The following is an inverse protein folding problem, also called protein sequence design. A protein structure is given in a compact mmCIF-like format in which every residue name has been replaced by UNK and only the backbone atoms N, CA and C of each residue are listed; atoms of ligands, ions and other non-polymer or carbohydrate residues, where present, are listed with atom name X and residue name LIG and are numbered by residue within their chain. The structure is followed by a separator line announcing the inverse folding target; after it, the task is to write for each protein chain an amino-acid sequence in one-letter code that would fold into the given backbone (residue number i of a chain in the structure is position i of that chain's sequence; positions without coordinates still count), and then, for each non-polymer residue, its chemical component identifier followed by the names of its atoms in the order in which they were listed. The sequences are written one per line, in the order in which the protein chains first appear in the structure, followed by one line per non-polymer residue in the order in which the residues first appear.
data_IF_273962557121
#
_entry.id   IF_273962557121
#
_cell.length_a   1.000
_cell.length_b   1.000
_cell.length_c   1.000
_cell.angle_alpha   90.00
_cell.angle_beta   90.00
_cell.angle_gamma   90.00
#
_symmetry.space_group_name_H-M   'P 1'
#
loop_
_entity.id
_entity.type
_entity.pdbx_description
1 polymer ?
#
# COMPACT_ATOMS: atom_id res chain seq x y z
N UNK A 1 22.97 4.55 -17.66
CA UNK A 1 23.63 3.78 -16.84
C UNK A 1 24.68 2.99 -17.46
N UNK A 2 24.46 2.28 -18.33
CA UNK A 2 25.62 1.66 -19.20
C UNK A 2 26.74 2.36 -19.75
N UNK A 3 26.27 3.55 -20.06
CA UNK A 3 27.35 5.06 -20.99
C UNK A 3 27.44 5.59 -20.12
N UNK A 4 27.04 5.93 -18.85
CA UNK A 4 27.65 6.42 -17.68
C UNK A 4 28.76 5.95 -16.95
N UNK A 5 28.99 4.48 -17.54
CA UNK A 5 30.07 4.20 -16.29
C UNK A 5 30.00 3.79 -14.83
N UNK A 6 28.41 3.63 -14.68
CA UNK A 6 28.27 3.48 -13.22
C UNK A 6 27.66 2.17 -13.17
N UNK A 7 28.29 1.48 -12.36
CA UNK A 7 27.53 0.19 -11.43
C UNK A 7 26.20 0.13 -11.59
N UNK A 8 25.54 -1.11 -12.22
CA UNK A 8 24.20 -0.90 -11.76
C UNK A 8 23.88 -2.41 -11.59
N UNK A 9 22.72 -3.02 -10.98
CA UNK A 9 21.86 -3.97 -11.28
C UNK A 9 20.33 -4.24 -11.55
N UNK A 10 20.53 -5.23 -12.08
CA UNK A 10 18.83 -5.00 -12.31
C UNK A 10 18.08 -5.87 -11.44
N UNK A 11 16.78 -5.67 -10.80
CA UNK A 11 15.91 -6.34 -9.78
C UNK A 11 15.93 -7.98 -10.10
N UNK A 12 16.32 -8.85 -9.22
CA UNK A 12 16.17 -10.04 -9.48
C UNK A 12 14.97 -10.60 -9.32
N UNK A 13 14.02 -9.95 -9.62
CA UNK A 13 12.43 -10.16 -8.76
C UNK A 13 12.00 -9.48 -9.73
N UNK A 14 11.28 -9.29 -10.55
CA UNK A 14 9.95 -9.01 -11.04
C UNK A 14 8.77 -8.50 -9.52
N UNK A 15 8.48 -6.81 -9.49
CA UNK A 15 7.68 -5.96 -8.66
C UNK A 15 6.82 -6.95 -8.04
N UNK A 16 6.83 -6.64 -6.23
CA UNK A 16 5.74 -6.87 -5.81
C UNK A 16 4.84 -5.82 -4.76
N UNK A 17 4.39 -6.03 -4.23
CA UNK A 17 2.97 -4.86 -3.81
C UNK A 17 3.63 -4.26 -2.55
N UNK A 18 2.72 -2.90 -2.32
CA UNK A 18 2.95 -3.14 -0.64
C UNK A 18 1.55 -2.13 -0.16
N UNK A 19 1.39 -2.93 0.58
CA UNK A 19 -0.37 -2.44 0.81
C UNK A 19 -0.35 -3.09 2.46
N UNK A 20 -1.74 -3.36 3.01
CA UNK A 20 -2.37 -3.94 4.20
C UNK A 20 -1.97 -5.38 4.16
N UNK A 21 -1.95 -6.08 5.26
CA UNK A 21 -1.72 -7.20 5.47
C UNK A 21 -3.14 -7.95 5.36
N UNK A 22 -3.90 -8.73 5.29
CA UNK A 22 -4.62 -9.48 4.84
C UNK A 22 -4.77 -10.75 5.12
N UNK A 23 -6.05 -11.39 5.82
CA UNK A 23 -5.74 -13.00 6.05
C UNK A 23 -6.51 -13.59 4.99
N UNK A 24 -6.76 -14.51 4.22
CA UNK A 24 -7.61 -14.89 3.58
C UNK A 24 -7.61 -16.77 3.62
N UNK A 25 -8.61 -17.34 3.92
CA UNK A 25 -9.18 -18.48 4.41
C UNK A 25 -9.51 -19.08 3.20
N UNK A 26 -8.68 -19.69 2.24
CA UNK A 26 -9.03 -20.43 1.03
C UNK A 26 -9.08 -22.37 1.48
N UNK A 27 -9.77 -22.87 1.03
CA UNK A 27 -9.62 -24.84 1.40
C UNK A 27 -9.60 -24.91 2.50
N UNK A 28 -10.02 -24.00 3.87
CA UNK A 28 -9.63 -24.12 5.47
C UNK A 28 -8.53 -23.43 6.05
N UNK A 29 -7.54 -22.94 5.09
CA UNK A 29 -6.32 -22.82 5.58
C UNK A 29 -5.87 -21.38 5.45
N UNK A 30 -5.86 -20.59 6.23
CA UNK A 30 -5.42 -19.28 6.57
C UNK A 30 -4.20 -19.08 5.85
N UNK A 31 -3.99 -17.97 5.12
CA UNK A 31 -3.03 -17.46 4.80
C UNK A 31 -2.72 -15.78 4.91
N UNK A 32 -1.64 -15.70 4.96
CA UNK A 32 -1.22 -14.18 4.66
C UNK A 32 -1.09 -13.55 3.34
N UNK A 33 -1.98 -12.37 3.03
CA UNK A 33 -1.44 -11.85 1.86
C UNK A 33 -1.40 -10.76 1.73
N UNK A 34 -1.32 -9.64 1.00
CA UNK A 34 -0.62 -8.45 0.86
C UNK A 34 -1.44 -7.47 -0.09
N UNK A 35 -2.43 -6.44 0.30
CA UNK A 35 -3.44 -6.21 -0.79
C UNK A 35 -3.23 -4.35 -0.61
N UNK A 36 -3.39 -4.12 -2.19
CA UNK A 36 -3.21 -2.37 -2.08
C UNK A 36 -2.50 -2.09 -3.65
N UNK A 37 -2.44 -0.86 -3.89
CA UNK A 37 -2.53 -0.15 -5.36
C UNK A 37 -1.34 0.05 -5.73
N UNK A 38 -0.01 -0.66 -4.67
CA UNK A 38 1.25 0.19 -4.71
C UNK A 38 1.92 -1.30 -5.11
N UNK A 39 2.90 -0.85 -6.59
CA UNK A 39 4.11 -2.04 -6.63
C UNK A 39 5.09 -1.53 -5.73
N UNK A 40 5.61 -2.77 -5.04
CA UNK A 40 7.06 -2.65 -4.69
C UNK A 40 7.99 -3.20 -5.12
N UNK A 41 9.27 -2.56 -5.14
CA UNK A 41 10.50 -3.16 -5.31
C UNK A 41 11.55 -3.47 -4.09
N UNK A 42 11.95 -4.51 -4.62
CA UNK A 42 13.16 -4.63 -3.69
C UNK A 42 14.31 -5.03 -3.79
N UNK A 43 15.67 -4.29 -2.69
CA UNK A 43 16.48 -4.70 -3.02
C UNK A 43 17.78 -6.42 -3.00
N UNK A 44 19.21 -5.72 -3.73
CA UNK A 44 19.65 -7.39 -3.46
C UNK A 44 19.51 -8.15 -2.08
N UNK A 45 19.37 -7.61 -0.86
CA UNK A 45 18.92 -8.13 0.38
C UNK A 45 17.27 -8.50 0.40
N UNK A 46 16.48 -8.18 -0.22
CA UNK A 46 15.45 -8.28 -0.31
C UNK A 46 14.92 -7.16 0.89
N UNK A 47 15.45 -6.29 1.31
CA UNK A 47 14.46 -4.85 1.86
C UNK A 47 14.29 -4.48 0.94
N UNK A 48 12.52 -3.74 1.25
CA UNK A 48 11.73 -2.63 0.33
C UNK A 48 13.22 -1.24 -0.29
N UNK A 49 13.20 -1.32 -1.72
CA UNK A 49 14.27 0.11 -2.11
C UNK A 49 13.29 1.13 -2.82
N UNK A 50 11.50 1.11 -3.21
CA UNK A 50 11.45 1.70 -3.92
C UNK A 50 9.81 0.88 -3.90
N UNK A 51 8.80 2.06 -4.00
CA UNK A 51 7.60 1.60 -4.41
C UNK A 51 7.08 2.66 -5.81
N UNK A 52 6.13 2.75 -6.30
CA UNK A 52 5.12 3.56 -7.47
C UNK A 52 3.80 4.17 -7.08
N UNK A 53 3.54 5.28 -7.20
CA UNK A 53 2.21 5.57 -6.78
C UNK A 53 2.54 6.82 -5.51
N UNK A 54 3.81 6.94 -5.74
CA UNK A 54 3.93 7.96 -4.41
C UNK A 54 3.28 8.23 -2.72
N UNK A 55 2.70 9.05 -2.35
CA UNK A 55 2.56 8.57 -1.01
C UNK A 55 1.19 8.89 -0.46
N UNK A 56 0.42 9.12 -1.70
CA UNK A 56 -1.23 9.27 -1.61
C UNK A 56 -1.73 7.69 -1.70
N UNK A 57 -2.09 6.96 -1.09
CA UNK A 57 -3.28 6.06 -1.16
C UNK A 57 -4.23 5.69 -2.31
N UNK A 58 -4.90 6.81 -1.42
CA UNK A 58 -5.93 7.15 -2.58
C UNK A 58 -6.45 8.91 -2.95
N UNK A 59 -6.35 9.19 -3.92
CA UNK A 59 -6.11 10.54 -5.08
C UNK A 59 -7.55 11.14 -4.43
N UNK A 60 -8.91 10.70 -4.16
CA UNK A 60 -9.79 11.58 -3.71
C UNK A 60 -10.93 10.50 -3.32
N UNK A 61 -11.83 10.01 -1.89
CA UNK A 61 -12.64 10.06 -1.82
C UNK A 61 -14.30 10.50 -2.61
N UNK A 62 -15.04 10.61 -1.98
CA UNK A 62 -16.30 11.04 -2.81
C UNK A 62 -16.59 12.58 -2.06
N UNK A 63 -15.81 12.50 -0.92
CA UNK A 63 -15.81 13.95 -0.47
C UNK A 63 -14.67 14.50 -0.69
N UNK A 64 -14.18 14.02 -1.75
CA UNK A 64 -12.79 15.43 -2.15
C UNK A 64 -11.12 14.71 -1.22
N UNK A 65 -11.39 14.19 -0.09
CA UNK A 65 -10.33 14.16 0.55
C UNK A 65 -9.10 13.03 -0.45
N UNK A 66 -7.63 13.04 0.30
CA UNK A 66 -6.99 12.41 0.05
C UNK A 66 -6.30 11.20 1.03
N UNK A 67 -6.21 9.95 0.99
CA UNK A 67 -5.61 9.25 2.07
C UNK A 67 -4.00 8.89 1.93
N UNK A 68 -3.36 9.54 2.84
CA UNK A 68 -1.84 8.94 2.63
C UNK A 68 -1.61 7.28 3.23
N UNK A 69 -0.23 7.25 2.93
CA UNK A 69 -0.02 5.71 3.44
C UNK A 69 0.02 6.27 4.59
N UNK A 70 -0.54 4.88 5.46
CA UNK A 70 -0.47 4.74 6.65
C UNK A 70 0.58 3.69 7.14
N UNK A 71 2.01 3.93 7.88
CA UNK A 71 2.91 2.93 7.94
C UNK A 71 2.38 2.66 9.27
N UNK A 72 2.22 3.05 10.26
CA UNK A 72 2.32 2.87 11.59
C UNK A 72 1.59 1.87 11.77
N UNK A 73 0.71 1.17 10.60
CA UNK A 73 -0.06 -0.05 10.86
C UNK A 73 0.33 -1.33 10.48
N UNK A 74 -0.54 -2.35 10.10
CA UNK A 74 0.12 -3.81 9.16
C UNK A 74 0.49 -3.82 7.95
N UNK A 75 0.98 -2.29 7.96
CA UNK A 75 1.85 -2.50 5.98
C UNK A 75 2.80 -3.23 5.77
N UNK A 76 2.73 -3.98 4.99
CA UNK A 76 3.92 -5.04 4.76
C UNK A 76 4.06 -4.88 3.20
N UNK A 77 5.15 -5.52 2.60
CA UNK A 77 5.54 -5.58 0.93
C UNK A 77 5.54 -7.56 1.02
N UNK A 78 5.25 -8.11 -0.25
CA UNK A 78 4.77 -8.89 -0.90
C UNK A 78 5.96 -9.00 -1.90
N UNK A 79 6.45 -9.84 -2.29
CA UNK A 79 7.19 -10.13 -3.33
C UNK A 79 7.14 -12.21 -3.79
N UNK A 80 7.38 -12.70 -5.06
CA UNK A 80 7.23 -14.23 -5.58
C UNK A 80 6.12 -14.45 -5.55
N UNK A 81 4.93 -13.87 -5.13
CA UNK A 81 3.39 -14.35 -5.24
C UNK A 81 3.14 -14.50 -6.74
N UNK A 82 1.46 -14.61 -6.37
CA UNK A 82 0.76 -14.63 -7.90
C UNK A 82 -0.06 -13.24 -7.40
N UNK A 83 -0.45 -12.51 -8.47
CA UNK A 83 -1.17 -11.19 -8.33
C UNK A 83 -2.28 -11.46 -8.81
N UNK A 84 -3.23 -11.37 -7.82
CA UNK A 84 -4.43 -11.65 -8.02
C UNK A 84 -5.56 -10.13 -7.92
N UNK A 85 -6.35 -9.71 -8.68
CA UNK A 85 -7.21 -8.33 -8.65
C UNK A 85 -8.62 -9.17 -7.58
N UNK A 86 -8.98 -8.04 -7.07
CA UNK A 86 -10.58 -8.31 -6.17
C UNK A 86 -11.11 -8.04 -7.41
N UNK A 87 -12.28 -9.23 -7.39
CA UNK A 87 -13.04 -9.50 -8.31
C UNK A 87 -15.04 -8.88 -8.10
N UNK A 88 -14.47 -8.60 -6.65
CA UNK A 88 -16.14 -8.01 -6.75
C UNK A 88 -16.41 -6.77 -6.08
N UNK A 89 -17.12 -5.73 -7.34
CA UNK A 89 -17.92 -4.86 -6.57
C UNK A 89 -17.86 -3.70 -5.82
N UNK A 90 -16.78 -3.49 -4.93
CA UNK A 90 -17.08 -2.75 -4.28
C UNK A 90 -15.84 -2.06 -3.32
N UNK A 91 -15.40 -0.66 -3.54
CA UNK A 91 -14.41 0.08 -2.45
C UNK A 91 -13.20 0.26 -2.93
N UNK A 92 -12.59 -0.97 -3.87
CA UNK A 92 -10.79 -0.58 -3.52
C UNK A 92 -10.61 -1.37 -4.99
N UNK A 93 -9.88 -0.41 -5.50
CA UNK A 93 -9.06 -0.69 -7.27
C UNK A 93 -7.80 -1.49 -6.34
N UNK A 94 -8.08 -2.23 -6.07
CA UNK A 94 -6.42 -2.88 -5.14
C UNK A 94 -6.91 -4.32 -5.76
N UNK A 95 -5.12 -4.65 -6.23
CA UNK A 95 -4.64 -6.07 -6.22
C UNK A 95 -4.14 -6.25 -4.79
N UNK A 96 -4.15 -7.77 -4.80
CA UNK A 96 -3.58 -8.68 -3.57
C UNK A 96 -2.54 -9.78 -4.30
N UNK A 97 -1.42 -10.00 -3.72
CA UNK A 97 -0.44 -10.71 -3.96
C UNK A 97 -0.43 -11.93 -2.88
N UNK A 98 -0.65 -12.99 -3.51
CA UNK A 98 -1.01 -14.40 -2.72
C UNK A 98 0.32 -14.94 -3.08
N UNK A 99 0.38 -15.75 -1.38
CA UNK A 99 1.64 -16.94 -1.61
C UNK A 99 3.09 -16.73 -1.53
N UNK A 100 3.53 -15.20 -1.96
CA UNK A 100 4.75 -14.74 -1.71
C UNK A 100 5.37 -14.55 -0.76
N UNK A 101 6.81 -13.89 -0.81
CA UNK A 101 7.58 -14.17 0.17
C UNK A 101 7.36 -12.36 1.01
N UNK A 102 6.43 -12.30 2.34
CA UNK A 102 5.60 -11.24 2.99
C UNK A 102 7.21 -10.79 3.80
N UNK A 103 6.99 -9.32 3.60
CA UNK A 103 8.16 -8.67 4.67
C UNK A 103 7.68 -7.56 5.28
N UNK A 104 8.42 -7.04 6.59
CA UNK A 104 7.93 -6.01 7.09
C UNK A 104 8.80 -4.66 6.35
N UNK A 105 7.90 -3.49 7.04
CA UNK A 105 8.84 -2.51 7.01
C UNK A 105 9.92 -1.93 8.03
N UNK A 106 11.09 -1.91 8.27
CA UNK A 106 12.19 -1.59 8.86
C UNK A 106 11.92 -0.69 9.51
N UNK A 107 12.15 -0.14 11.10
CA UNK A 107 11.83 0.93 11.91
C UNK A 107 12.17 2.35 10.83
N UNK A 108 13.12 2.10 10.94
CA UNK A 108 13.95 3.34 9.97
C UNK A 108 13.55 3.33 8.23
N UNK A 109 13.29 2.65 7.57
CA UNK A 109 11.73 3.15 6.96
C UNK A 109 10.40 3.33 6.91
N UNK A 110 9.71 3.27 7.86
CA UNK A 110 8.56 3.29 8.39
C UNK A 110 8.64 4.35 8.75
N UNK A 111 9.93 5.18 9.72
CA UNK A 111 10.20 6.69 9.97
C UNK A 111 10.31 7.85 8.88
N UNK A 112 10.84 7.31 7.42
CA UNK A 112 11.16 7.88 6.33
C UNK A 112 9.57 8.00 6.03
N UNK A 113 8.87 7.20 5.65
CA UNK A 113 7.40 7.07 4.79
C UNK A 113 6.84 8.14 5.69
N UNK A 114 6.43 7.65 6.91
CA UNK A 114 6.07 9.06 8.07
C UNK A 114 6.17 10.04 7.69
N UNK A 115 7.72 10.95 8.05
CA UNK A 115 8.29 12.10 7.84
C UNK A 115 8.06 12.52 6.67
N UNK A 116 8.27 11.91 5.66
CA UNK A 116 7.46 11.89 3.92
C UNK A 116 6.39 12.37 3.80
N UNK A 117 5.39 11.71 4.66
CA UNK A 117 3.70 11.90 4.35
C UNK A 117 3.48 13.50 4.80
N UNK A 118 4.00 13.65 6.47
CA UNK A 118 4.12 14.47 6.98
C UNK A 118 4.10 15.87 5.83
N UNK A 119 5.83 15.48 5.64
CA UNK A 119 5.92 16.93 4.64
C UNK A 119 4.87 17.02 2.71
N UNK A 120 4.93 16.00 2.59
CA UNK A 120 3.82 15.97 1.93
C UNK A 120 2.81 16.28 1.72
N UNK A 121 1.75 16.54 2.98
CA UNK A 121 0.63 17.06 3.65
C UNK A 121 0.83 18.93 3.61
N UNK A 122 2.10 18.81 4.55
CA UNK A 122 2.15 20.65 4.50
C UNK A 122 2.74 21.05 3.05
N UNK A 123 3.17 20.14 2.03
CA UNK A 123 3.46 21.17 0.33
C UNK A 123 2.20 21.09 -0.26
N UNK A 124 0.97 19.95 0.33
CA UNK A 124 0.07 20.23 -0.38
C UNK A 124 -0.98 21.35 0.28
N UNK A 125 -0.95 21.70 1.03
CA UNK A 125 -1.81 22.62 1.99
C UNK A 125 -1.27 23.98 2.03
N UNK A 126 -0.23 24.01 1.58
CA UNK A 126 0.33 25.37 1.46
C UNK A 126 0.19 25.73 -0.50
N UNK A 127 0.10 25.02 -1.27
CA UNK A 127 -0.13 25.01 -2.59
C UNK A 127 -1.37 25.18 -2.81
N UNK A 128 -2.69 24.36 -1.59
CA UNK A 128 -3.97 24.90 -1.88
C UNK A 128 -4.42 26.52 -1.20
N UNK A 129 -3.65 26.24 -0.38
CA UNK A 129 -2.86 27.96 -0.09
C UNK A 129 -3.28 28.97 -1.35
N UNK A 130 -1.77 28.91 -1.68
CA UNK A 130 -1.30 29.30 -2.73
C UNK A 130 -2.40 30.01 -4.45
N UNK A 131 -2.93 28.86 -4.20
CA UNK A 131 -4.01 28.55 -5.15
C UNK A 131 -5.35 29.62 -5.43
N UNK A 132 -5.97 29.48 -3.67
CA UNK A 132 -7.26 30.01 -3.35
C UNK A 132 -7.95 28.92 -3.44
N UNK A 133 -7.54 27.63 -3.00
CA UNK A 133 -8.57 26.32 -2.93
C UNK A 133 -8.60 26.01 -1.41
N UNK A 134 -8.27 26.65 -0.15
CA UNK A 134 -8.35 26.41 1.06
C UNK A 134 -10.18 26.91 1.78
N UNK A 135 -10.94 26.46 1.15
CA UNK A 135 -12.13 26.04 1.45
C UNK A 135 -12.67 25.29 2.30
N UNK A 136 -12.47 24.94 3.50
CA UNK A 136 -12.36 24.56 4.66
C UNK A 136 -12.14 23.31 5.15
N UNK A 137 -12.19 22.26 4.12
CA UNK A 137 -11.95 20.73 4.53
C UNK A 137 -10.88 20.29 3.44
N UNK A 138 -9.82 20.43 3.47
CA UNK A 138 -8.69 19.67 2.88
C UNK A 138 -8.44 18.68 4.45
N UNK A 139 -9.36 17.55 4.43
CA UNK A 139 -9.15 16.80 5.31
C UNK A 139 -8.52 15.32 5.32
N UNK A 140 -7.26 15.55 6.10
CA UNK A 140 -6.52 14.82 6.17
C UNK A 140 -6.80 13.20 6.55
N UNK A 141 -7.86 12.10 6.58
CA UNK A 141 -7.66 11.32 7.34
C UNK A 141 -6.45 10.28 7.43
N UNK A 142 -6.32 10.17 8.75
CA UNK A 142 -5.80 8.72 9.69
C UNK A 142 -6.15 7.51 9.07
N UNK A 143 -4.95 6.66 7.99
CA UNK A 143 -5.53 5.52 6.95
C UNK A 143 -5.80 4.68 8.37
N UNK A 144 -6.56 4.80 9.71
CA UNK A 144 -6.84 3.89 10.54
C UNK A 144 -7.70 2.91 10.01
N UNK A 145 -7.35 1.23 9.73
CA UNK A 145 -8.04 0.49 9.32
C UNK A 145 -8.55 0.15 10.79
N UNK A 146 -9.80 0.27 10.64
CA UNK A 146 -10.76 -0.18 11.60
C UNK A 146 -11.14 -1.60 10.82
N UNK A 147 -10.54 -2.88 11.01
CA UNK A 147 -10.87 -4.26 10.74
C UNK A 147 -11.48 -4.66 11.61
N UNK A 148 -12.96 -4.60 11.50
CA UNK A 148 -13.80 -5.20 12.44
C UNK A 148 -13.55 -6.42 12.71
N UNK A 149 -12.21 -6.72 13.77
CA UNK A 149 -12.23 -8.18 14.68
C UNK A 149 -13.38 -8.33 15.45
N UNK A 150 -14.66 -9.20 14.72
CA UNK A 150 -15.68 -9.08 15.60
C UNK A 150 -16.99 -10.11 14.44
N UNK A 151 -16.46 -11.29 13.82
CA UNK A 151 -17.58 -11.57 13.46
C UNK A 151 -16.87 -12.91 12.58
N UNK A 152 -16.72 -13.93 13.27
CA UNK A 152 -16.60 -15.36 12.61
C UNK A 152 -17.44 -15.46 10.97
N UNK A 153 -17.41 -14.86 10.29
CA UNK A 153 -18.07 -15.08 8.71
C UNK A 153 -17.51 -16.17 8.04
N UNK A 154 -18.11 -17.79 7.98
CA UNK A 154 -17.54 -18.86 7.72
C UNK A 154 -17.98 -18.58 6.06
N UNK A 155 -16.63 -19.22 5.62
CA UNK A 155 -16.46 -18.94 4.14
C UNK A 155 -17.49 -20.06 3.16
N UNK A 156 -18.36 -20.32 3.68
CA UNK A 156 -19.31 -21.47 3.27
C UNK A 156 -20.87 -20.98 2.40
N UNK A 157 -20.83 -19.71 1.73
CA UNK A 157 -22.04 -20.39 0.22
C UNK A 157 -21.47 -19.34 -0.87
N UNK A 158 -20.92 -19.98 -1.74
CA UNK A 158 -20.53 -18.91 -3.08
C UNK A 158 -20.77 -20.72 -4.24
N UNK A 159 -21.73 -20.95 -4.19
CA UNK A 159 -22.56 -21.49 -5.62
C UNK A 159 -23.69 -20.79 -6.28
N UNK A 160 -23.47 -20.66 -7.20
CA UNK A 160 -24.75 -20.35 -8.06
C UNK A 160 -24.19 -18.67 -8.51
#
# INVERSE_FOLDING_TARGET
MELSGVEYSFAEKYGGIIGGQVWNVTDGLSREDVCGSTIAHVDEKGELLWFNGGLVRKKSDDEGKRTFMDVEGDMRWASDGNWRWNKWGNAWDAACMEGGVIGNLSEGVKEIITGSVEVAKGADDRFAELMGLLEPDVLHKEGKHETSVGGVERADDWSV
#
